data_IF_736625653361
#
_entry.id   IF_736625653361
#
_cell.length_a   1.000
_cell.length_b   1.000
_cell.length_c   1.000
_cell.angle_alpha   90.00
_cell.angle_beta   90.00
_cell.angle_gamma   90.00
#
_symmetry.space_group_name_H-M   'P 1'
#
loop_
_entity.id
_entity.type
_entity.pdbx_description
1 polymer ?
#
# COMPACT_ATOMS: atom_id res chain seq x y z
N UNK A 1 -24.56 5.19 -18.33
CA UNK A 1 -24.28 5.14 -16.98
C UNK A 1 -23.86 3.52 -16.27
N UNK A 2 -22.13 3.65 -16.12
CA UNK A 2 -21.81 2.56 -15.45
C UNK A 2 -21.78 2.42 -14.19
N UNK A 3 -22.53 1.68 -13.48
CA UNK A 3 -23.10 1.05 -12.22
C UNK A 3 -22.31 0.68 -11.61
N UNK A 4 -21.14 0.80 -11.17
CA UNK A 4 -20.01 0.05 -10.57
C UNK A 4 -20.89 -0.39 -8.95
N UNK A 5 -21.60 -2.10 -9.16
CA UNK A 5 -22.16 -2.38 -7.82
C UNK A 5 -20.99 -2.98 -7.32
N UNK A 6 -20.24 -2.35 -5.85
CA UNK A 6 -19.63 -3.47 -4.63
C UNK A 6 -20.16 -4.66 -4.91
N UNK A 7 -19.46 -5.20 -6.02
CA UNK A 7 -19.89 -6.76 -6.44
C UNK A 7 -19.32 -7.78 -5.01
N UNK A 8 -19.81 -8.76 -4.71
CA UNK A 8 -19.14 -9.87 -4.01
C UNK A 8 -17.69 -10.07 -4.23
N UNK A 9 -16.93 -9.14 -3.50
CA UNK A 9 -15.31 -9.64 -3.42
C UNK A 9 -14.86 -10.73 -4.19
N UNK A 10 -15.31 -11.40 -5.21
CA UNK A 10 -14.46 -12.60 -5.61
C UNK A 10 -13.12 -12.50 -6.43
N UNK A 11 -12.73 -11.75 -6.86
CA UNK A 11 -11.99 -10.87 -7.38
C UNK A 11 -10.51 -10.86 -7.30
N UNK A 12 -9.43 -11.44 -8.06
CA UNK A 12 -7.93 -11.08 -7.54
C UNK A 12 -7.92 -9.76 -7.05
N UNK A 13 -7.59 -9.55 -5.81
CA UNK A 13 -7.09 -8.12 -4.70
C UNK A 13 -6.08 -7.14 -5.67
N UNK A 14 -5.47 -8.13 -6.18
CA UNK A 14 -3.72 -7.10 -6.72
C UNK A 14 -4.41 -6.18 -7.88
N UNK A 15 -5.09 -7.04 -8.73
CA UNK A 15 -5.81 -6.37 -9.75
C UNK A 15 -6.70 -5.20 -9.54
N UNK A 16 -8.15 -5.39 -8.58
CA UNK A 16 -8.55 -4.65 -8.26
C UNK A 16 -7.97 -3.49 -7.09
N UNK A 17 -6.75 -3.66 -6.52
CA UNK A 17 -6.04 -2.16 -5.87
C UNK A 17 -5.27 -1.42 -7.24
N UNK A 18 -4.66 -2.07 -7.86
CA UNK A 18 -4.58 -1.43 -9.30
C UNK A 18 -5.47 -1.02 -10.21
N UNK A 19 -6.85 -1.05 -10.10
CA UNK A 19 -7.67 -0.58 -10.79
C UNK A 19 -7.90 0.58 -10.26
N UNK A 20 -8.13 0.75 -8.68
CA UNK A 20 -8.91 1.34 -7.92
C UNK A 20 -7.98 2.80 -8.12
N UNK A 21 -6.46 2.32 -7.99
CA UNK A 21 -5.28 3.16 -8.14
C UNK A 21 -5.74 4.09 -9.54
N UNK A 22 -5.72 3.44 -10.77
CA UNK A 22 -5.94 3.58 -11.76
C UNK A 22 -7.67 5.05 -11.68
N UNK A 23 -8.53 4.28 -11.00
CA UNK A 23 -9.49 5.31 -11.02
C UNK A 23 -9.71 6.96 -10.06
N UNK A 24 -8.51 6.65 -9.11
CA UNK A 24 -8.16 7.51 -8.66
C UNK A 24 -7.77 8.38 -9.77
N UNK A 25 -6.72 8.05 -10.03
CA UNK A 25 -5.90 9.10 -11.03
C UNK A 25 -6.75 9.55 -12.10
N UNK A 26 -7.77 8.96 -12.90
CA UNK A 26 -8.72 9.55 -13.69
C UNK A 26 -9.86 10.64 -13.13
N UNK A 27 -10.09 10.26 -11.72
CA UNK A 27 -10.98 11.16 -11.05
C UNK A 27 -9.80 12.70 -11.06
N UNK A 28 -8.42 12.51 -10.59
CA UNK A 28 -7.49 13.66 -10.23
C UNK A 28 -7.44 14.31 -11.62
N UNK A 29 -7.40 13.67 -12.88
CA UNK A 29 -6.88 14.31 -14.00
C UNK A 29 -8.24 14.97 -15.06
N UNK A 30 -9.44 14.32 -14.24
CA UNK A 30 -10.59 14.80 -15.29
C UNK A 30 -12.08 14.99 -14.52
N UNK A 31 -11.04 15.19 -13.43
CA UNK A 31 -12.24 16.16 -12.43
C UNK A 31 -13.42 15.67 -12.26
N UNK A 32 -14.02 14.04 -13.19
CA UNK A 32 -15.16 13.39 -12.81
C UNK A 32 -15.50 12.82 -11.53
N UNK A 33 -16.34 13.61 -10.65
CA UNK A 33 -16.49 13.65 -9.24
C UNK A 33 -17.40 12.60 -9.01
N UNK A 34 -17.78 12.02 -10.57
CA UNK A 34 -18.88 10.43 -10.38
C UNK A 34 -18.35 9.43 -9.99
N UNK A 35 -16.83 9.20 -10.10
CA UNK A 35 -16.57 7.98 -9.85
C UNK A 35 -15.74 7.85 -8.15
N UNK A 36 -16.28 9.41 -7.20
CA UNK A 36 -15.47 9.46 -5.81
C UNK A 36 -16.41 8.54 -5.02
N UNK A 37 -18.19 8.84 -5.05
CA UNK A 37 -18.38 7.61 -4.05
C UNK A 37 -18.24 6.40 -4.28
N UNK A 38 -18.10 5.67 -5.49
CA UNK A 38 -17.30 4.36 -5.69
C UNK A 38 -16.13 4.29 -4.81
N UNK A 39 -14.70 4.94 -4.96
CA UNK A 39 -13.90 4.79 -4.62
C UNK A 39 -14.21 4.97 -2.79
N UNK A 40 -14.63 6.26 -2.54
CA UNK A 40 -14.98 6.37 -1.05
C UNK A 40 -15.57 4.67 -0.43
N UNK A 41 -16.92 4.22 -1.11
CA UNK A 41 -17.09 3.31 -1.06
C UNK A 41 -16.36 1.70 -0.17
N UNK A 42 -15.38 1.48 -1.39
CA UNK A 42 -14.42 0.81 -1.87
C UNK A 42 -13.29 0.79 -0.63
N UNK A 43 -12.70 2.25 -0.77
CA UNK A 43 -12.07 2.45 0.30
C UNK A 43 -12.36 2.33 1.91
N UNK A 44 -13.20 2.25 2.36
CA UNK A 44 -13.94 2.01 3.81
C UNK A 44 -14.46 0.24 3.71
N UNK A 45 -15.10 -0.25 2.38
CA UNK A 45 -14.82 -1.59 2.78
C UNK A 45 -14.15 -2.07 3.15
N UNK A 46 -13.00 -1.76 2.28
CA UNK A 46 -11.09 -2.66 2.73
C UNK A 46 -10.56 -2.20 3.71
N UNK A 47 -10.58 -0.80 4.03
CA UNK A 47 -9.78 -0.42 5.18
C UNK A 47 -10.47 -0.84 6.74
N UNK A 48 -11.81 -0.58 6.63
CA UNK A 48 -12.53 -1.04 8.24
C UNK A 48 -12.89 -2.40 8.21
N UNK A 49 -13.25 -3.17 6.97
CA UNK A 49 -13.40 -4.51 7.32
C UNK A 49 -13.10 -5.97 6.32
N UNK A 50 -11.81 -4.97 5.87
CA UNK A 50 -10.76 -6.25 5.17
C UNK A 50 -9.57 -6.20 5.44
N UNK A 51 -8.87 -5.31 5.95
CA UNK A 51 -7.18 -5.24 6.04
C UNK A 51 -6.64 -5.82 7.39
N UNK A 52 -5.53 -6.12 6.95
CA UNK A 52 -4.94 -6.52 8.68
C UNK A 52 -4.76 -5.61 9.22
N UNK A 53 -4.04 -5.99 10.75
CA UNK A 53 -3.54 -4.65 11.17
C UNK A 53 -1.80 -3.99 10.50
N UNK A 54 -1.47 -5.08 10.06
CA UNK A 54 -0.51 -4.86 8.87
C UNK A 54 -0.69 -3.99 7.97
N UNK A 55 -1.83 -3.97 7.35
CA UNK A 55 -1.93 -3.28 6.20
C UNK A 55 -2.12 -4.23 4.82
N UNK A 56 -1.80 -5.63 5.23
CA UNK A 56 -2.26 -6.12 4.40
C UNK A 56 -3.16 -6.91 3.89
N UNK A 57 -3.69 -7.19 2.73
CA UNK A 57 -4.76 -7.79 2.20
C UNK A 57 -5.09 -9.40 1.75
N UNK A 58 -5.76 -9.58 1.72
CA UNK A 58 -6.49 -11.34 1.14
C UNK A 58 -6.70 -12.64 2.36
N UNK A 59 -7.44 -12.44 3.17
CA UNK A 59 -7.53 -13.41 3.88
C UNK A 59 -7.42 -14.73 3.07
N UNK A 60 -7.86 -15.00 1.80
CA UNK A 60 -8.17 -16.30 1.89
C UNK A 60 -7.20 -17.05 0.44
N UNK A 61 -6.58 -18.20 0.38
CA UNK A 61 -5.42 -18.26 -0.40
C UNK A 61 -5.88 -19.03 -1.21
N UNK A 62 -7.06 -19.78 -1.61
CA UNK A 62 -7.26 -20.51 -2.99
C UNK A 62 -8.10 -19.59 -4.14
N UNK A 63 -8.56 -17.83 -3.99
CA UNK A 63 -8.45 -17.03 -4.98
C UNK A 63 -8.09 -16.19 -4.92
N UNK A 64 -6.72 -16.22 -4.02
CA UNK A 64 -5.90 -14.70 -4.10
C UNK A 64 -6.98 -13.49 -4.15
N UNK A 65 -7.94 -13.79 -3.05
CA UNK A 65 -8.86 -12.62 -3.07
C UNK A 65 -8.98 -12.25 -1.59
N UNK A 66 -10.43 -11.22 -1.29
CA UNK A 66 -10.24 -10.32 -0.04
C UNK A 66 -11.30 -11.34 0.83
N UNK A 67 -11.50 -12.02 1.24
CA UNK A 67 -12.88 -13.03 2.43
C UNK A 67 -14.05 -12.32 2.65
N UNK A 68 -14.84 -12.73 3.13
CA UNK A 68 -16.02 -11.93 4.04
C UNK A 68 -15.56 -10.80 5.07
N UNK A 69 -16.62 -9.84 5.44
CA UNK A 69 -16.29 -8.80 6.25
C UNK A 69 -15.41 -9.45 7.68
N UNK A 70 -14.34 -9.00 7.99
CA UNK A 70 -14.37 -8.92 9.28
C UNK A 70 -13.47 -10.48 9.46
N UNK A 71 -13.36 -11.18 8.59
CA UNK A 71 -12.43 -13.04 8.44
C UNK A 71 -11.28 -11.83 8.29
N UNK A 72 -10.55 -12.20 9.19
CA UNK A 72 -8.57 -11.80 9.21
C UNK A 72 -8.14 -12.83 10.07
N UNK A 73 -8.31 -14.14 9.31
CA UNK A 73 -7.53 -15.24 10.14
C UNK A 73 -5.75 -14.65 10.07
N UNK A 74 -5.06 -15.05 11.45
CA UNK A 74 -3.71 -14.34 11.49
C UNK A 74 -2.58 -15.36 10.95
N UNK A 75 -3.14 -16.63 10.89
CA UNK A 75 -2.16 -17.87 10.43
C UNK A 75 -2.21 -18.25 8.89
N UNK A 76 -3.42 -18.44 8.60
CA UNK A 76 -4.04 -18.95 7.12
C UNK A 76 -4.55 -17.52 6.13
N UNK A 77 -3.98 -16.61 6.91
CA UNK A 77 -4.19 -15.60 5.25
C UNK A 77 -3.24 -15.81 4.73
N UNK A 78 -3.80 -15.36 2.75
CA UNK A 78 -2.57 -15.18 1.98
C UNK A 78 -1.98 -13.72 1.99
N UNK A 79 -2.47 -12.98 2.16
CA UNK A 79 -1.77 -11.69 2.52
C UNK A 79 -0.79 -11.43 2.14
N UNK A 80 -0.81 -10.95 0.75
CA UNK A 80 0.32 -11.08 -0.68
C UNK A 80 0.52 -10.00 -0.29
N UNK A 81 1.71 -9.66 -0.40
CA UNK A 81 2.84 -8.88 -0.62
C UNK A 81 2.71 -7.94 -2.23
N UNK A 82 2.14 -8.31 -2.71
CA UNK A 82 1.62 -7.68 -3.93
C UNK A 82 0.47 -6.88 -3.89
N UNK A 83 -0.32 -7.54 -3.04
CA UNK A 83 -1.32 -6.44 -2.34
C UNK A 83 -1.26 -5.63 -1.64
N UNK A 84 -0.47 -5.53 -0.85
CA UNK A 84 0.47 -4.41 0.29
C UNK A 84 0.98 -3.60 -0.96
N UNK A 85 1.90 -3.67 -1.57
CA UNK A 85 2.38 -2.87 -2.41
C UNK A 85 0.91 -2.05 -3.53
N UNK A 86 0.20 -2.76 -3.65
CA UNK A 86 -1.50 -2.00 -4.33
C UNK A 86 -2.13 -1.37 -3.67
N UNK A 87 -1.93 -1.55 -2.16
CA UNK A 87 -2.43 -0.77 -0.77
C UNK A 87 -1.90 0.51 -0.61
N UNK A 88 -0.40 0.51 -1.10
CA UNK A 88 0.10 1.82 -0.51
C UNK A 88 0.04 2.34 -1.84
N UNK A 89 0.17 2.10 -3.14
CA UNK A 89 -0.16 2.80 -4.62
C UNK A 89 -2.13 3.18 -4.28
N UNK A 90 -2.93 2.66 -3.96
CA UNK A 90 -4.12 2.86 -4.14
C UNK A 90 -4.57 4.22 -3.26
N UNK A 91 -3.71 3.83 -1.53
CA UNK A 91 -3.79 5.13 -0.71
C UNK A 91 -3.55 6.14 -1.09
N UNK A 92 -1.77 6.56 -1.86
CA UNK A 92 -1.57 7.56 -2.49
C UNK A 92 -2.04 8.21 -3.42
N UNK A 93 -2.67 7.50 -4.19
CA UNK A 93 -3.83 8.27 -5.00
C UNK A 93 -4.95 9.07 -4.34
N UNK A 94 -5.64 7.91 -3.59
CA UNK A 94 -6.40 8.53 -2.70
C UNK A 94 -6.45 10.14 -1.91
N UNK A 95 -5.13 9.93 -1.15
CA UNK A 95 -4.02 10.96 -0.56
C UNK A 95 -3.69 12.50 -1.47
N UNK A 96 -3.66 12.41 -2.89
CA UNK A 96 -3.58 12.79 -4.15
C UNK A 96 -4.63 13.63 -4.27
N UNK A 97 -5.97 13.07 -4.02
CA UNK A 97 -7.11 13.55 -4.74
C UNK A 97 -8.11 13.85 -3.44
N UNK A 98 -7.39 14.06 -2.06
CA UNK A 98 -8.37 14.44 -1.22
C UNK A 98 -7.86 14.91 -0.33
N UNK A 99 -6.67 14.73 -0.13
CA UNK A 99 -5.36 15.75 0.68
C UNK A 99 -5.95 15.31 2.47
N UNK A 100 -6.36 14.08 2.82
CA UNK A 100 -6.96 13.60 3.66
C UNK A 100 -5.63 12.62 4.58
N UNK A 101 -5.13 12.89 5.49
CA UNK A 101 -3.64 12.40 5.91
C UNK A 101 -3.95 10.84 6.46
N UNK A 102 -5.06 10.51 6.80
CA UNK A 102 -6.19 9.17 6.97
C UNK A 102 -5.40 8.13 5.53
N UNK A 103 -5.42 8.84 4.83
CA UNK A 103 -4.96 7.67 3.35
C UNK A 103 -3.54 7.65 3.52
N UNK A 104 -2.40 8.60 3.83
CA UNK A 104 -1.08 8.63 4.11
C UNK A 104 -0.88 7.07 5.10
N UNK A 105 -1.67 7.03 6.25
CA UNK A 105 -1.45 6.88 7.58
C UNK A 105 -1.65 5.17 7.12
N UNK A 106 -2.45 4.87 6.33
CA UNK A 106 -3.19 3.32 5.58
C UNK A 106 -1.91 2.89 5.14
N UNK A 107 -1.37 3.75 4.16
CA UNK A 107 -0.30 3.88 3.25
C UNK A 107 1.09 3.04 4.03
N UNK A 108 1.18 4.23 5.18
CA UNK A 108 2.51 4.02 6.09
C UNK A 108 2.26 2.00 6.77
N UNK A 109 1.46 1.94 7.06
CA UNK A 109 1.13 0.99 7.82
C UNK A 109 1.81 -0.15 7.07
N UNK A 110 0.65 -0.29 5.75
CA UNK A 110 1.05 -1.21 4.70
C UNK A 110 2.62 -1.24 3.98
N UNK A 111 3.48 -0.07 3.67
CA UNK A 111 4.30 0.01 3.64
C UNK A 111 5.57 -1.00 4.82
N UNK A 112 5.93 0.01 6.10
CA UNK A 112 6.16 -0.62 6.93
C UNK A 112 6.21 -2.13 7.44
N UNK A 113 4.62 -2.15 7.90
CA UNK A 113 4.43 -3.53 8.23
C UNK A 113 3.82 -5.13 7.95
N UNK A 114 3.73 -4.38 5.88
CA UNK A 114 3.83 -5.44 5.18
C UNK A 114 4.44 -5.39 3.78
N UNK A 115 5.00 -4.47 3.16
CA UNK A 115 5.79 -4.36 2.13
C UNK A 115 7.18 -4.58 2.40
N UNK A 116 7.97 -3.74 3.43
CA UNK A 116 8.97 -3.95 3.79
C UNK A 116 9.33 -5.26 4.75
N UNK A 117 8.14 -6.08 5.49
CA UNK A 117 8.05 -7.12 6.46
C UNK A 117 8.70 -8.32 5.18
N UNK A 118 7.90 -8.20 3.79
CA UNK A 118 7.95 -8.92 2.83
C UNK A 118 9.57 -9.07 2.24
N UNK A 119 10.63 -8.79 2.65
CA UNK A 119 11.53 -8.53 1.94
C UNK A 119 12.78 -9.02 3.23
N UNK A 120 13.97 -9.83 3.23
CA UNK A 120 14.41 -9.61 4.01
C UNK A 120 15.81 -7.97 4.15
N UNK A 121 16.16 -8.36 5.37
CA UNK A 121 17.33 -7.43 5.74
C UNK A 121 18.65 -7.32 4.23
N UNK A 122 18.80 -8.16 3.93
CA UNK A 122 19.93 -8.30 2.86
C UNK A 122 19.31 -7.90 1.17
N UNK A 123 18.14 -7.80 1.28
CA UNK A 123 17.54 -7.36 -0.21
C UNK A 123 17.07 -8.45 -0.49
N UNK A 124 17.51 -10.01 -0.39
CA UNK A 124 17.34 -10.90 -1.53
C UNK A 124 16.57 -12.22 -1.44
N UNK A 125 15.89 -12.15 -0.17
CA UNK A 125 15.01 -13.06 0.20
C UNK A 125 13.23 -12.19 0.24
N UNK A 126 12.49 -12.80 -0.07
CA UNK A 126 11.08 -12.60 -0.63
C UNK A 126 9.80 -13.80 0.30
N UNK A 127 8.76 -12.42 0.95
CA UNK A 127 7.79 -13.47 0.77
C UNK A 127 6.88 -13.03 -0.32
N UNK A 128 6.14 -13.84 -0.72
CA UNK A 128 4.71 -14.30 -1.29
C UNK A 128 3.39 -13.80 -0.44
N UNK A 129 3.20 -14.77 0.28
CA UNK A 129 2.28 -14.71 1.35
C UNK A 129 3.01 -14.39 2.49
N UNK A 130 2.35 -13.29 2.74
CA UNK A 130 2.96 -12.68 4.40
C UNK A 130 2.02 -12.74 5.12
N UNK A 131 1.71 -13.80 5.70
CA UNK A 131 0.90 -14.11 6.96
C UNK A 131 0.90 -13.08 8.45
N UNK A 132 0.28 -13.02 9.40
CA UNK A 132 0.96 -12.90 10.45
C UNK A 132 1.35 -13.50 11.45
N UNK A 133 0.48 -14.58 11.51
CA UNK A 133 1.56 -16.07 12.19
C UNK A 133 2.21 -16.65 11.32
N UNK A 134 3.59 -17.15 11.55
CA UNK A 134 4.03 -18.00 11.11
C UNK A 134 4.37 -19.53 11.89
N UNK A 135 4.00 -20.66 12.40
CA UNK A 135 5.17 -22.06 12.78
C UNK A 135 5.61 -22.55 11.76
N UNK A 136 7.24 -22.67 12.38
CA UNK A 136 8.06 -23.50 11.30
C UNK A 136 7.25 -25.01 11.09
N UNK A 137 6.08 -25.40 11.14
CA UNK A 137 5.89 -27.13 10.91
C UNK A 137 5.02 -26.42 9.25
N UNK A 138 4.34 -25.45 8.71
CA UNK A 138 3.61 -25.29 8.05
C UNK A 138 4.43 -24.42 6.81
N UNK A 139 3.94 -25.02 5.53
CA UNK A 139 4.66 -24.10 4.87
C UNK A 139 3.82 -23.31 3.86
N UNK A 140 3.50 -22.46 4.37
CA UNK A 140 2.55 -20.70 3.96
C UNK A 140 3.29 -20.19 2.24
N UNK A 141 4.78 -19.95 2.30
CA UNK A 141 5.04 -19.01 1.40
C UNK A 141 5.14 -19.81 -0.01
N UNK A 142 4.35 -20.37 -0.83
CA UNK A 142 4.44 -21.20 -2.05
C UNK A 142 5.33 -22.47 -2.04
N UNK A 143 4.98 -22.65 -0.63
CA UNK A 143 5.20 -24.37 -0.58
C UNK A 143 6.72 -24.46 0.23
N UNK A 144 7.16 -22.98 0.84
CA UNK A 144 8.25 -22.82 1.51
C UNK A 144 7.89 -22.61 3.21
N UNK A 145 8.50 -22.56 4.17
CA UNK A 145 8.06 -22.13 5.45
C UNK A 145 8.73 -20.50 5.59
N UNK A 146 9.42 -19.96 5.13
CA UNK A 146 10.05 -18.71 4.96
C UNK A 146 10.62 -18.26 4.01
N UNK A 147 11.21 -16.92 3.72
CA UNK A 147 11.17 -16.42 2.83
C UNK A 147 12.11 -17.10 1.72
N UNK A 148 11.70 -16.90 0.47
CA UNK A 148 12.50 -17.39 -0.96
C UNK A 148 13.55 -16.22 -1.67
N UNK A 149 14.51 -16.69 -2.56
CA UNK A 149 14.97 -15.32 -2.91
C UNK A 149 14.17 -15.30 -4.41
N UNK A 150 13.78 -16.47 -4.74
CA UNK A 150 12.57 -16.05 -5.77
C UNK A 150 11.75 -17.49 -5.89
N UNK A 151 10.51 -16.94 -7.05
CA UNK A 151 9.34 -17.71 -7.16
C UNK A 151 9.17 -18.03 -8.70
N UNK A 152 8.31 -18.98 -9.14
CA UNK A 152 7.77 -19.18 -10.23
C UNK A 152 7.58 -18.14 -10.81
N UNK A 153 6.27 -17.86 -10.22
CA UNK A 153 5.78 -16.32 -10.79
C UNK A 153 6.06 -15.34 -9.71
N UNK A 154 6.89 -14.91 -10.26
CA UNK A 154 7.20 -13.82 -8.84
C UNK A 154 7.29 -11.77 -9.04
N UNK A 155 5.76 -12.08 -9.19
CA UNK A 155 5.32 -10.69 -9.26
C UNK A 155 5.55 -9.65 -7.79
N UNK A 156 5.75 -10.69 -6.69
CA UNK A 156 5.79 -9.77 -5.25
C UNK A 156 7.22 -9.15 -5.27
N UNK A 157 8.45 -9.87 -5.93
CA UNK A 157 9.48 -9.62 -5.58
C UNK A 157 9.86 -8.26 -6.87
N UNK A 158 9.88 -8.75 -7.90
CA UNK A 158 9.12 -7.80 -8.94
C UNK A 158 8.31 -6.32 -8.60
N UNK A 159 7.87 -6.18 -7.68
CA UNK A 159 6.43 -5.32 -6.89
C UNK A 159 6.96 -4.69 -5.77
N UNK A 160 7.74 -4.87 -4.99
CA UNK A 160 8.70 -4.28 -4.28
C UNK A 160 10.02 -3.78 -4.75
N UNK A 161 10.61 -4.43 -5.82
CA UNK A 161 11.73 -3.45 -6.59
C UNK A 161 11.08 -2.63 -7.19
N UNK A 162 9.81 -2.26 -7.75
CA UNK A 162 8.99 -1.22 -8.23
C UNK A 162 8.88 -0.03 -7.44
N UNK A 163 8.20 -0.77 -6.14
CA UNK A 163 7.64 0.59 -4.98
C UNK A 163 8.47 0.84 -4.74
N UNK A 164 10.14 0.20 -4.09
CA UNK A 164 10.95 0.82 -3.07
C UNK A 164 11.48 2.36 -3.61
N UNK A 165 12.12 2.09 -4.73
CA UNK A 165 12.73 3.14 -5.64
C UNK A 165 11.27 4.39 -6.09
N UNK A 166 10.30 4.59 -5.48
CA UNK A 166 9.45 5.25 -5.61
C UNK A 166 8.82 5.87 -4.73
N UNK A 167 9.09 5.82 -3.28
CA UNK A 167 8.63 5.73 -2.08
C UNK A 167 9.53 7.65 -2.09
N UNK A 168 11.01 7.51 -2.54
CA UNK A 168 11.43 8.70 -2.04
C UNK A 168 10.65 10.38 -3.20
N UNK A 169 10.03 9.69 -4.40
CA UNK A 169 8.95 10.49 -5.23
C UNK A 169 7.54 11.05 -4.38
N UNK A 170 7.26 10.04 -3.55
CA UNK A 170 5.91 9.88 -2.56
C UNK A 170 5.63 10.59 -1.07
N UNK A 171 7.28 11.17 -0.91
CA UNK A 171 7.41 11.83 0.43
C UNK A 171 6.89 13.05 0.69
N UNK A 172 6.80 13.94 -0.74
CA UNK A 172 6.29 15.00 -0.55
C UNK A 172 5.06 14.69 -1.51
N UNK A 173 3.71 15.72 -1.44
CA UNK A 173 3.33 16.23 -2.45
C UNK A 173 3.03 17.93 -2.31
N UNK A 174 2.86 18.28 -3.24
CA UNK A 174 2.50 19.93 -3.01
C UNK A 174 1.33 20.39 -4.36
N UNK A 175 0.75 21.85 -3.55
CA UNK A 175 -0.19 22.44 -4.35
C UNK A 175 0.98 23.56 -4.80
N UNK A 176 0.05 24.52 -5.75
CA UNK A 176 0.94 26.03 -5.86
C UNK A 176 1.13 26.49 -4.22
N UNK A 177 0.44 26.62 -3.15
CA UNK A 177 1.12 27.09 -1.68
C UNK A 177 1.65 26.42 -1.06
N UNK A 178 0.84 25.01 -0.71
CA UNK A 178 1.17 23.62 0.09
C UNK A 178 2.02 22.66 0.12
N UNK A 179 2.75 22.65 0.90
CA UNK A 179 3.79 21.63 1.07
C UNK A 179 2.96 20.14 2.16
N UNK A 180 3.15 19.04 1.60
CA UNK A 180 2.35 17.76 2.41
C UNK A 180 3.58 16.96 2.41
N UNK A 181 4.16 16.79 3.54
CA UNK A 181 4.88 15.71 4.01
C UNK A 181 4.37 14.55 4.17
N UNK A 182 4.07 13.08 3.66
CA UNK A 182 3.82 11.78 2.89
C UNK A 182 4.29 10.96 4.38
N UNK A 183 5.92 11.12 3.91
CA UNK A 183 6.26 9.86 5.02
C UNK A 183 7.46 10.15 5.56
N UNK A 184 8.17 9.67 6.51
CA UNK A 184 9.47 10.26 7.58
C UNK A 184 10.35 9.38 7.17
N UNK A 185 11.64 9.88 6.25
CA UNK A 185 13.17 9.20 6.40
C UNK A 185 13.80 10.81 6.21
N UNK A 186 15.31 10.25 6.47
CA UNK A 186 15.96 11.43 6.07
C UNK A 186 16.23 11.48 4.27
N UNK A 187 15.73 12.81 4.78
CA UNK A 187 16.01 13.25 2.96
C UNK A 187 16.39 14.83 2.92
N UNK A 188 16.50 15.08 1.57
CA UNK A 188 16.44 16.91 1.16
C UNK A 188 16.42 16.75 0.00
N UNK A 189 15.18 17.43 -0.78
CA UNK A 189 14.28 18.46 -1.99
C UNK A 189 14.47 19.60 -2.18
N UNK A 190 14.50 19.76 -3.07
CA UNK A 190 13.65 21.10 -3.14
C UNK A 190 12.09 20.96 -4.42
N UNK A 191 11.24 21.51 -3.54
CA UNK A 191 9.84 21.81 -3.93
C UNK A 191 9.52 22.73 -4.32
N UNK A 192 9.16 22.75 -5.94
CA UNK A 192 8.61 23.96 -6.54
C UNK A 192 7.13 24.78 -5.99
N UNK A 193 7.30 25.79 -5.54
CA UNK A 193 6.01 26.84 -5.09
C UNK A 193 5.83 27.73 -6.28
N UNK A 194 4.62 28.22 -6.30
CA UNK A 194 4.10 29.57 -7.35
C UNK A 194 4.97 30.93 -7.32
N UNK A 195 5.59 31.16 -5.50
CA UNK A 195 6.46 32.03 -5.49
C UNK A 195 7.87 31.68 -5.33
N UNK A 196 8.23 30.54 -5.27
CA UNK A 196 9.57 30.16 -6.24
C UNK A 196 9.82 28.80 -5.28
N UNK A 197 10.83 28.29 -5.01
CA UNK A 197 11.14 27.24 -4.24
C UNK A 197 11.59 27.09 -2.67
N UNK A 198 11.13 26.24 -2.09
CA UNK A 198 11.45 25.66 -1.11
C UNK A 198 12.34 24.73 -0.50
N UNK A 199 13.48 24.80 -0.12
CA UNK A 199 14.31 23.21 -0.15
C UNK A 199 13.98 22.90 1.39
N UNK A 200 13.68 21.88 1.32
CA UNK A 200 13.00 20.96 2.53
C UNK A 200 14.62 19.67 2.84
N UNK A 201 14.51 19.61 4.40
CA UNK A 201 15.81 18.87 4.97
C UNK A 201 15.00 18.27 5.74
N UNK A 202 14.81 17.16 5.98
CA UNK A 202 13.87 16.09 6.92
C UNK A 202 15.12 15.11 7.44
N UNK A 203 15.02 15.48 9.16
CA UNK A 203 16.62 14.78 9.64
C UNK A 203 15.44 13.57 10.58
N UNK A 204 15.46 12.31 10.34
CA UNK A 204 14.47 11.40 11.36
C UNK A 204 15.61 10.32 11.87
N UNK A 205 15.33 9.12 12.43
CA UNK A 205 15.79 7.84 12.58
C UNK A 205 14.16 7.12 12.57
N UNK A 206 13.05 7.62 12.21
CA UNK A 206 11.90 7.04 12.12
C UNK A 206 11.68 5.70 11.39
N UNK A 207 11.61 4.82 11.61
CA UNK A 207 10.26 4.54 12.36
C UNK A 207 10.62 4.24 14.51
N UNK A 208 12.09 3.91 14.44
CA UNK A 208 12.95 3.83 15.64
C UNK A 208 12.76 5.01 15.99
N UNK A 209 12.72 6.00 16.05
CA UNK A 209 12.77 7.57 16.86
C UNK A 209 11.24 7.97 16.16
N UNK A 210 10.83 8.74 17.27
CA UNK A 210 9.73 9.36 17.30
C UNK A 210 10.14 10.85 16.55
N UNK A 211 10.93 11.26 16.93
CA UNK A 211 11.63 12.60 16.34
C UNK A 211 11.58 12.63 15.26
N UNK A 212 11.12 13.79 14.46
CA UNK A 212 11.03 13.76 12.90
C UNK A 212 11.64 15.54 13.23
N UNK A 213 12.42 16.19 12.58
CA UNK A 213 12.83 17.75 12.69
C UNK A 213 12.82 17.97 10.64
N UNK A 214 12.37 19.07 11.01
CA UNK A 214 12.64 19.86 9.36
C UNK A 214 13.01 20.55 9.11
#
# INVERSE_FOLDING_TARGET
>A
KATIKPQSVKDVFVRMLTLYAGMADVLAQTGDKSLQPALDSIWNNIVDMRMHITGGLGAIHGIEGFGPEYVLPNKDAYNETCAAVGNVMFNYRMFLTKKDARYVDVAEVALYNNVLAGVNLDGNKFFYVNPLEADARNAFNQGLKGRSPWFGTACCPSNIARLIPQIPGMMYAHTDNDIYCTFYAGTSTVVPLSDGKVTIKQTTNYPFDESVRF
#
